data_IF_886792922515
#
_entry.id   IF_886792922515
#
_cell.length_a   1.000
_cell.length_b   1.000
_cell.length_c   1.000
_cell.angle_alpha   90.00
_cell.angle_beta   90.00
_cell.angle_gamma   90.00
#
_symmetry.space_group_name_H-M   'P 1'
#
loop_
_entity.id
_entity.type
_entity.pdbx_description
1 polymer ?
#
# COMPACT_ATOMS: atom_id res chain seq x y z
N UNK A 1 2.79 -16.89 9.44
CA UNK A 1 3.74 -15.47 9.41
C UNK A 1 2.68 -14.42 8.85
N UNK A 2 1.74 -14.02 9.63
CA UNK A 2 0.29 -13.24 9.35
C UNK A 2 1.05 -11.73 9.60
N UNK A 3 1.80 -11.55 8.29
CA UNK A 3 1.72 -9.83 7.55
C UNK A 3 0.90 -8.84 8.39
N UNK A 4 1.33 -7.74 9.26
CA UNK A 4 0.19 -7.09 9.63
C UNK A 4 -0.21 -5.97 8.68
N UNK A 5 -0.02 -6.54 7.68
CA UNK A 5 -1.26 -5.87 6.37
C UNK A 5 -2.56 -5.35 6.66
N UNK A 6 -2.46 -4.79 6.54
CA UNK A 6 -4.64 -4.40 6.57
C UNK A 6 -4.64 -4.35 5.14
N UNK A 7 -5.91 -5.32 5.04
CA UNK A 7 -6.35 -5.69 3.23
C UNK A 7 -7.62 -4.68 3.44
N UNK A 8 -8.16 -4.19 2.35
CA UNK A 8 -9.24 -3.29 2.21
C UNK A 8 -9.54 -3.35 0.74
N UNK A 9 -11.01 -3.36 0.17
CA UNK A 9 -11.76 -3.86 -0.91
C UNK A 9 -12.33 -2.04 -0.94
N UNK A 10 -12.52 -1.43 -1.88
CA UNK A 10 -13.17 -0.24 -2.56
C UNK A 10 -12.30 1.39 -2.83
N UNK A 11 -13.29 2.53 -3.12
CA UNK A 11 -12.43 3.54 -3.60
C UNK A 11 -11.32 3.89 -2.25
N UNK A 12 -10.28 4.71 -3.00
CA UNK A 12 -9.71 4.89 -2.21
C UNK A 12 -9.34 6.36 -2.62
N UNK A 13 -9.31 7.63 -1.58
CA UNK A 13 -9.28 8.97 -1.91
C UNK A 13 -8.05 9.38 -1.50
N UNK A 14 -6.84 9.84 -2.42
CA UNK A 14 -5.67 10.14 -2.49
C UNK A 14 -5.80 11.73 -2.03
N UNK A 15 -6.87 12.49 -1.88
CA UNK A 15 -6.29 13.49 -1.57
C UNK A 15 -6.70 13.72 -0.17
N UNK A 16 -7.48 12.83 0.56
CA UNK A 16 -7.55 12.60 2.08
C UNK A 16 -6.45 11.91 2.86
N UNK A 17 -5.91 10.92 2.13
CA UNK A 17 -4.53 10.25 2.41
C UNK A 17 -3.19 10.83 2.71
N UNK A 18 -3.07 10.78 3.83
CA UNK A 18 -1.87 11.66 4.67
C UNK A 18 -0.50 10.78 4.58
N UNK A 19 -0.82 9.46 4.78
CA UNK A 19 0.23 8.43 4.85
C UNK A 19 1.07 8.37 3.42
N UNK A 20 2.03 8.08 3.20
CA UNK A 20 2.54 7.84 1.96
C UNK A 20 2.20 6.10 1.25
N UNK A 21 1.80 6.86 0.27
CA UNK A 21 1.33 5.55 -0.95
C UNK A 21 1.51 5.43 -2.18
N UNK A 22 1.35 4.77 -3.10
CA UNK A 22 1.68 4.17 -4.54
C UNK A 22 0.27 3.14 -4.75
N UNK A 23 0.27 3.63 -6.38
CA UNK A 23 -0.42 2.24 -6.90
C UNK A 23 0.33 1.55 -8.15
N UNK A 24 -0.44 0.21 -7.73
CA UNK A 24 0.60 -0.96 -8.60
C UNK A 24 -0.77 -1.82 -8.94
N UNK A 25 0.39 -2.63 -9.88
CA UNK A 25 -0.94 -3.48 -10.64
C UNK A 25 -1.24 -4.74 -9.23
N UNK A 26 -0.53 -5.17 -8.60
CA UNK A 26 -0.62 -6.48 -7.71
C UNK A 26 -0.16 -6.08 -6.18
N UNK A 27 -0.65 -7.12 -5.33
CA UNK A 27 0.25 -6.75 -3.92
C UNK A 27 1.21 -7.27 -4.18
N UNK A 28 2.05 -8.13 -4.75
CA UNK A 28 3.53 -8.30 -4.94
C UNK A 28 4.50 -7.31 -5.26
N UNK A 29 3.79 -6.26 -6.10
CA UNK A 29 4.10 -5.39 -6.46
C UNK A 29 4.28 -4.22 -5.22
N UNK A 30 3.42 -3.99 -4.35
CA UNK A 30 3.59 -3.14 -3.05
C UNK A 30 4.70 -3.64 -2.20
N UNK A 31 4.87 -5.38 -2.06
CA UNK A 31 5.81 -5.83 -0.99
C UNK A 31 7.52 -5.38 -1.72
N UNK A 32 7.32 -5.33 -2.87
CA UNK A 32 8.59 -4.91 -3.95
C UNK A 32 9.43 -3.21 -3.21
N UNK A 33 7.84 -2.63 -3.30
CA UNK A 33 8.07 -1.52 -3.34
C UNK A 33 8.52 -1.01 -1.77
N UNK A 34 7.78 -1.73 -0.60
CA UNK A 34 8.36 -1.18 0.85
C UNK A 34 9.65 -1.59 0.79
N UNK A 35 10.41 -2.93 0.19
CA UNK A 35 11.32 -3.42 0.09
C UNK A 35 12.61 -2.87 -0.21
N UNK A 36 11.95 -1.87 -1.53
CA UNK A 36 12.95 -1.19 -2.40
C UNK A 36 13.14 0.20 -1.57
N UNK A 37 12.03 1.21 -0.79
CA UNK A 37 12.68 1.91 -0.12
C UNK A 37 12.54 1.73 0.96
N UNK A 38 12.75 0.98 1.75
CA UNK A 38 12.69 0.61 2.97
C UNK A 38 12.01 0.97 3.86
N UNK A 39 10.61 1.04 3.15
CA UNK A 39 9.28 1.81 3.70
C UNK A 39 8.51 0.17 4.67
N UNK A 40 7.58 0.35 5.33
CA UNK A 40 6.44 -0.74 6.02
C UNK A 40 5.16 -0.68 5.25
N UNK A 41 5.17 -1.61 4.55
CA UNK A 41 3.31 -1.64 3.57
C UNK A 41 2.59 -2.09 4.49
N UNK A 42 1.24 -1.27 5.18
CA UNK A 42 0.70 -1.24 6.18
C UNK A 42 -0.48 -1.29 5.86
N UNK A 43 -0.79 -1.27 4.45
CA UNK A 43 -2.45 -1.27 3.86
C UNK A 43 -2.46 -1.72 2.72
N UNK A 44 -3.16 -2.47 1.85
CA UNK A 44 -3.36 -2.56 0.62
C UNK A 44 -5.38 -2.44 0.59
N UNK A 45 -5.01 -1.60 -0.26
CA UNK A 45 -6.59 -1.44 -1.42
C UNK A 45 -6.84 -1.50 -2.11
N UNK A 46 -7.71 -2.38 -2.86
CA UNK A 46 -7.72 -3.00 -3.50
C UNK A 46 -9.19 -2.20 -4.41
N UNK A 47 -8.52 -1.56 -5.28
CA UNK A 47 -9.79 -0.14 -5.78
C UNK A 47 -10.53 -0.55 -7.18
N UNK A 48 -10.74 -1.97 -7.20
CA UNK A 48 -11.01 -2.67 -8.97
C UNK A 48 -10.59 -1.49 -9.90
N UNK A 49 -10.20 -0.73 -9.66
CA UNK A 49 -9.37 0.75 -11.07
C UNK A 49 -8.58 -0.22 -11.77
N UNK A 50 -8.97 -0.25 -13.02
CA UNK A 50 -8.06 -0.29 -14.20
C UNK A 50 -7.23 0.54 -14.63
N UNK A 51 -5.72 1.03 -15.13
CA UNK A 51 -4.74 -0.88 -15.22
C UNK A 51 -4.03 -0.75 -13.98
N UNK A 52 -4.37 0.15 -12.59
CA UNK A 52 -3.80 0.05 -11.68
C UNK A 52 -4.32 -0.04 -10.46
N UNK A 53 -5.05 -1.55 -10.05
CA UNK A 53 -6.27 -1.77 -9.40
C UNK A 53 -6.25 -1.89 -7.67
N UNK A 54 -4.36 -1.38 -7.24
CA UNK A 54 -3.96 -2.09 -5.95
C UNK A 54 -3.37 -0.60 -5.64
N UNK A 55 -3.75 0.13 -4.56
CA UNK A 55 -3.39 0.75 -4.06
C UNK A 55 -2.49 0.43 -2.71
N UNK A 56 -1.28 0.44 -2.66
CA UNK A 56 -0.30 0.31 -1.52
C UNK A 56 -0.31 1.57 -0.74
N UNK A 57 -0.20 1.31 0.81
CA UNK A 57 0.02 2.69 1.96
C UNK A 57 1.17 1.89 2.42
N UNK A 58 2.26 2.91 2.75
CA UNK A 58 3.37 2.69 3.04
C UNK A 58 3.63 3.74 5.17
N UNK A 59 4.15 3.27 5.92
CA UNK A 59 4.44 4.18 6.31
C UNK A 59 5.88 4.29 6.76
N UNK A 60 7.05 5.07 7.33
CA UNK A 60 8.08 5.11 7.65
C UNK A 60 8.46 4.19 8.76
N UNK A 61 9.29 3.45 8.70
CA UNK A 61 10.19 2.81 10.02
C UNK A 61 10.24 4.04 11.20
N UNK A 62 9.70 3.82 11.36
CA UNK A 62 9.81 4.95 13.04
C UNK A 62 10.80 4.14 14.12
N UNK A 63 11.91 3.93 13.49
CA UNK A 63 12.85 3.32 14.04
C UNK A 63 13.30 3.87 15.26
N UNK A 64 12.51 4.45 16.88
CA UNK A 64 12.55 4.89 17.69
C UNK A 64 13.16 4.10 18.94
#
# INVERSE_FOLDING_TARGET
MTDDIKRSKGKFDPVTETRDWQVAASEEYCRRIAKKTGRRLVEIIDTEDEPLPIVCIFEDYSDD
#
